data_IF_460331398968
#
_entry.id   IF_460331398968
#
_cell.length_a   1.000
_cell.length_b   1.000
_cell.length_c   1.000
_cell.angle_alpha   90.00
_cell.angle_beta   90.00
_cell.angle_gamma   90.00
#
_symmetry.space_group_name_H-M   'P 1'
#
loop_
_entity.id
_entity.type
_entity.pdbx_description
1 polymer ?
#
# COMPACT_ATOMS: atom_id res chain seq x y z
N UNK A 1 21.65 11.80 5.29
CA UNK A 1 20.85 10.94 5.76
C UNK A 1 19.43 11.11 5.42
N UNK A 2 18.81 11.86 6.13
CA UNK A 2 17.42 13.01 5.86
C UNK A 2 16.78 12.60 4.27
N UNK A 3 18.13 13.57 3.64
CA UNK A 3 17.19 13.26 1.59
C UNK A 3 17.46 11.78 1.28
N UNK A 4 18.08 11.01 1.61
CA UNK A 4 17.90 9.37 0.86
C UNK A 4 16.52 8.87 1.97
N UNK A 5 16.16 9.54 3.07
CA UNK A 5 14.66 8.71 3.70
C UNK A 5 13.50 9.45 2.95
N UNK A 6 13.50 10.68 2.47
CA UNK A 6 12.43 11.89 2.09
C UNK A 6 12.19 10.92 1.11
N UNK A 7 13.60 10.63 0.48
CA UNK A 7 13.29 9.98 -1.23
C UNK A 7 12.68 8.72 -1.26
N UNK A 8 13.06 7.95 -0.18
CA UNK A 8 12.75 6.51 0.20
C UNK A 8 11.18 6.24 0.45
N UNK A 9 10.75 7.05 1.37
CA UNK A 9 9.18 7.41 1.70
C UNK A 9 8.55 7.90 0.71
N UNK A 10 8.91 9.07 -0.12
CA UNK A 10 8.29 9.35 -1.43
C UNK A 10 7.61 8.00 -2.18
N UNK A 11 9.04 7.49 -2.90
CA UNK A 11 8.73 6.14 -3.55
C UNK A 11 8.20 5.12 -2.93
N UNK A 12 8.21 5.08 -1.65
CA UNK A 12 7.51 4.17 -1.28
C UNK A 12 5.50 4.26 -0.53
N UNK A 13 5.55 5.74 -0.92
CA UNK A 13 4.21 6.12 -0.92
C UNK A 13 3.76 6.13 -2.03
N UNK A 14 4.03 6.46 -3.14
CA UNK A 14 3.72 6.31 -4.51
C UNK A 14 3.68 4.82 -5.11
N UNK A 15 4.13 4.02 -4.70
CA UNK A 15 4.32 2.57 -5.14
C UNK A 15 3.06 2.13 -3.88
N UNK A 16 2.82 2.46 -3.00
CA UNK A 16 1.53 2.00 -1.51
C UNK A 16 0.10 2.41 -2.42
N UNK A 17 0.45 3.73 -3.32
CA UNK A 17 -1.05 4.42 -3.94
C UNK A 17 -1.45 3.21 -4.83
N UNK A 18 -0.29 3.25 -5.57
CA UNK A 18 -0.60 2.14 -7.00
C UNK A 18 -1.20 0.84 -6.67
N UNK A 19 -0.22 0.39 -5.74
CA UNK A 19 -0.77 -0.59 -5.31
C UNK A 19 -2.29 -1.00 -4.38
N UNK A 20 -2.66 0.32 -3.83
CA UNK A 20 -4.01 0.35 -2.76
C UNK A 20 -5.30 0.66 -4.82
N UNK A 21 -4.69 1.61 -5.18
CA UNK A 21 -5.82 1.58 -6.60
C UNK A 21 -6.08 -0.01 -7.46
N UNK A 22 -5.24 -0.36 -7.88
CA UNK A 22 -4.90 -1.83 -8.01
C UNK A 22 -6.52 -2.81 -7.29
N UNK A 23 -5.78 -2.64 -5.93
CA UNK A 23 -7.04 -3.78 -5.18
C UNK A 23 -8.09 -2.90 -5.48
N UNK A 24 -8.29 -1.49 -5.19
CA UNK A 24 -9.44 -1.22 -5.86
C UNK A 24 -10.23 -1.48 -6.94
N UNK A 25 -9.39 -1.25 -8.08
CA UNK A 25 -10.23 -2.02 -9.33
C UNK A 25 -10.48 -3.41 -9.63
N UNK A 26 -9.50 -4.04 -8.92
CA UNK A 26 -10.20 -5.61 -8.66
C UNK A 26 -11.47 -5.53 -7.65
N UNK A 27 -11.48 -5.26 -6.54
CA UNK A 27 -12.82 -5.00 -6.06
C UNK A 27 -13.99 -4.49 -5.80
N UNK A 28 -14.13 -3.53 -7.27
CA UNK A 28 -15.46 -2.81 -7.13
C UNK A 28 -16.06 -4.09 -8.34
N UNK A 29 -15.72 -4.73 -9.02
CA UNK A 29 -16.28 -5.50 -9.98
C UNK A 29 -16.34 -6.87 -8.98
N UNK A 30 -15.97 -6.88 -7.82
CA UNK A 30 -16.42 -8.53 -7.48
C UNK A 30 -16.85 -8.28 -5.96
N UNK A 31 -16.89 -7.12 -5.12
CA UNK A 31 -17.55 -7.03 -4.07
C UNK A 31 -18.65 -6.09 -4.39
N UNK A 32 -18.52 -5.13 -4.76
CA UNK A 32 -19.63 -4.24 -5.66
C UNK A 32 -19.64 -2.88 -5.15
N UNK A 33 -20.24 -2.03 -5.42
CA UNK A 33 -19.42 -0.28 -5.05
C UNK A 33 -19.85 -0.22 -3.80
N UNK A 34 -20.64 -0.78 -2.87
CA UNK A 34 -20.72 -0.21 -1.39
C UNK A 34 -19.69 -0.63 -1.08
N UNK A 35 -18.80 -1.97 -0.74
CA UNK A 35 -17.79 -2.05 -0.49
C UNK A 35 -16.21 -1.42 -1.11
N UNK A 36 -16.69 -1.44 -2.53
CA UNK A 36 -15.23 -0.80 -2.93
C UNK A 36 -15.54 1.27 -2.02
N UNK A 37 -16.39 1.29 -2.17
CA UNK A 37 -16.30 3.01 -1.03
C UNK A 37 -15.73 2.96 0.06
N UNK A 38 -16.24 2.18 1.09
CA UNK A 38 -15.53 1.10 2.20
C UNK A 38 -14.31 0.91 2.31
N UNK A 39 -13.55 0.86 1.36
CA UNK A 39 -11.84 0.46 0.46
C UNK A 39 -11.34 1.71 0.56
N UNK A 40 -12.10 2.61 -0.25
CA UNK A 40 -11.51 4.25 -0.39
C UNK A 40 -11.59 4.72 1.27
N UNK A 41 -12.38 4.69 1.58
CA UNK A 41 -12.23 5.28 3.01
C UNK A 41 -11.30 4.69 4.44
N UNK A 42 -11.40 3.31 3.90
CA UNK A 42 -10.42 2.67 5.01
C UNK A 42 -9.59 1.74 4.09
N UNK A 43 -8.42 2.48 4.05
CA UNK A 43 -6.96 1.70 2.86
C UNK A 43 -6.76 0.17 3.83
N UNK A 44 -6.72 0.36 5.27
CA UNK A 44 -6.39 -0.86 6.04
C UNK A 44 -7.79 -2.20 5.30
N UNK A 45 -8.83 -1.28 5.54
CA UNK A 45 -10.33 -2.30 4.68
C UNK A 45 -9.69 -3.41 3.03
N UNK A 46 -9.23 -2.43 2.22
CA UNK A 46 -8.67 -2.85 0.83
C UNK A 46 -7.61 -3.61 0.95
N UNK A 47 -6.62 -3.34 1.69
CA UNK A 47 -5.19 -4.14 2.60
C UNK A 47 -5.64 -5.54 2.82
N UNK A 48 -6.96 -5.73 3.87
CA UNK A 48 -7.18 -6.93 4.37
C UNK A 48 -7.51 -7.63 3.34
N UNK A 49 -9.05 -7.27 2.49
CA UNK A 49 -9.16 -7.35 1.52
C UNK A 49 -8.42 -8.29 0.45
N UNK A 50 -7.77 -7.34 0.05
CA UNK A 50 -6.74 -7.84 -1.03
C UNK A 50 -5.60 -8.88 -0.68
N UNK A 51 -5.27 -8.80 0.47
CA UNK A 51 -4.74 -10.51 1.27
C UNK A 51 -5.40 -11.58 1.49
N UNK A 52 -6.72 -11.05 1.59
CA UNK A 52 -8.06 -12.58 1.73
C UNK A 52 -8.51 -13.05 -0.04
N UNK A 53 -7.76 -12.24 -0.98
CA UNK A 53 -8.33 -12.50 -2.26
C UNK A 53 -6.93 -12.58 -3.10
N UNK A 54 -5.98 -12.80 -2.81
CA UNK A 54 -4.38 -12.17 -3.14
C UNK A 54 -4.54 -13.68 -4.21
N UNK A 55 -4.98 -14.88 -3.69
CA UNK A 55 -4.80 -15.97 -4.53
C UNK A 55 -5.95 -16.16 -5.47
N UNK A 56 -7.23 -15.58 -5.41
CA UNK A 56 -8.19 -15.80 -6.28
C UNK A 56 -8.44 -14.66 -7.41
N UNK A 57 -7.26 -13.43 -6.76
CA UNK A 57 -7.14 -12.90 -8.64
C UNK A 57 -5.72 -12.56 -8.84
N UNK A 58 -4.49 -13.43 -8.01
CA UNK A 58 -3.01 -13.12 -8.69
C UNK A 58 -2.80 -11.53 -7.95
N UNK A 59 -3.20 -11.55 -7.14
CA UNK A 59 -2.69 -9.89 -6.70
C UNK A 59 -1.52 -10.28 -5.79
N UNK A 60 -0.91 -11.61 -5.66
CA UNK A 60 -0.19 -12.04 -4.58
C UNK A 60 1.10 -10.74 -4.75
N UNK A 61 1.59 -10.97 -5.75
CA UNK A 61 2.66 -10.01 -6.21
C UNK A 61 2.93 -9.02 -6.02
N UNK A 62 1.40 -7.82 -6.21
CA UNK A 62 0.55 -6.30 -5.57
C UNK A 62 0.72 -6.42 -4.30
N UNK A 63 0.19 -7.30 -3.13
CA UNK A 63 0.31 -6.99 -1.97
C UNK A 63 1.58 -7.17 -1.35
N UNK A 64 2.46 -8.25 -1.81
CA UNK A 64 3.68 -8.32 -1.03
C UNK A 64 4.61 -7.71 -1.72
N UNK A 65 4.63 -6.62 -2.92
CA UNK A 65 4.69 -5.25 -2.87
C UNK A 65 4.61 -3.86 -2.59
N UNK A 66 3.34 -4.17 -1.86
CA UNK A 66 2.59 -2.84 -0.97
C UNK A 66 3.20 -3.26 0.29
N UNK A 67 2.74 -4.08 0.91
CA UNK A 67 3.67 -4.07 1.98
C UNK A 67 5.49 -4.18 2.35
N UNK A 68 5.77 -4.24 1.35
CA UNK A 68 7.19 -3.99 1.34
C UNK A 68 7.45 -2.63 0.63
N UNK A 69 6.25 -1.58 0.39
CA UNK A 69 6.57 -0.22 0.37
C UNK A 69 6.11 0.34 1.69
N UNK A 70 4.58 -0.17 2.45
CA UNK A 70 4.67 0.39 3.69
C UNK A 70 5.98 0.32 4.55
N UNK A 71 6.67 -0.93 4.98
CA UNK A 71 8.05 -1.37 5.30
C UNK A 71 8.82 -0.44 5.02
N UNK A 72 9.21 -0.23 3.51
CA UNK A 72 10.37 0.64 3.48
C UNK A 72 10.03 2.07 3.60
N UNK A 73 8.70 2.66 3.64
CA UNK A 73 8.37 3.50 3.94
C UNK A 73 8.40 4.23 5.96
N UNK A 74 8.06 2.92 6.60
CA UNK A 74 8.32 3.57 7.95
C UNK A 74 10.01 2.97 7.93
N UNK A 75 10.97 2.32 7.44
CA UNK A 75 11.92 2.51 7.39
C UNK A 75 12.97 3.49 7.06
N UNK A 76 12.27 4.29 5.73
CA UNK A 76 12.65 5.54 5.29
C UNK A 76 12.52 6.57 6.25
N UNK A 77 11.30 6.68 7.17
CA UNK A 77 10.62 7.52 8.14
C UNK A 77 11.74 7.56 8.98
N UNK A 78 12.10 6.19 9.73
CA UNK A 78 12.89 5.68 11.05
C UNK A 78 14.22 6.71 10.30
N UNK A 79 14.91 6.13 9.62
CA UNK A 79 16.15 6.80 9.15
C UNK A 79 16.34 7.79 8.96
N UNK A 80 14.96 8.72 8.19
CA UNK A 80 15.21 10.28 8.19
C UNK A 80 14.66 10.69 9.60
N UNK A 81 14.49 10.42 10.80
CA UNK A 81 14.35 10.91 11.68
C UNK A 81 15.58 10.38 12.97
N UNK A 82 16.30 9.66 12.56
CA UNK A 82 17.43 9.77 12.55
C UNK A 82 18.52 10.44 12.31
N UNK A 83 18.67 10.54 11.22
CA UNK A 83 19.26 11.34 10.48
C UNK A 83 19.41 13.18 10.49
N UNK A 84 17.77 13.59 11.42
CA UNK A 84 18.00 15.14 11.81
C UNK A 84 18.39 15.82 12.89
N UNK A 85 19.52 15.29 13.85
CA UNK A 85 20.11 15.03 14.82
C UNK A 85 21.82 15.11 14.73
#
# INVERSE_FOLDING_TARGET
MATVGLILAAIGGIGSLICFIMVLIKMFPAEGALKGVLGIICSLYAFIWGWMNAGRFNLQNIMYGWTACIVLAVIGNVLSSMGAQ
#
